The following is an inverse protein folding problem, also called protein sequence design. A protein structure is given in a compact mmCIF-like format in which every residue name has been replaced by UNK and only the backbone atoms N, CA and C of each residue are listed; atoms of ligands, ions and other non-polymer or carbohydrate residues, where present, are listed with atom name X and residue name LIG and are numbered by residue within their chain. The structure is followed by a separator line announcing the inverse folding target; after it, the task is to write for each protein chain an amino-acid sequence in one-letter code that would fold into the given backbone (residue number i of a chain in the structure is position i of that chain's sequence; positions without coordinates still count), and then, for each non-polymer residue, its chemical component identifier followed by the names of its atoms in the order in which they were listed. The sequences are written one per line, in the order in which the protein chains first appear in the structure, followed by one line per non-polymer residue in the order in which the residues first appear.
data_IF_501440247134
#
_entry.id   IF_501440247134
#
_cell.length_a   1.000
_cell.length_b   1.000
_cell.length_c   1.000
_cell.angle_alpha   90.00
_cell.angle_beta   90.00
_cell.angle_gamma   90.00
#
_symmetry.space_group_name_H-M   'P 1'
#
loop_
_entity.id
_entity.type
_entity.pdbx_description
1 polymer ?
#
# COMPACT_ATOMS: atom_id res chain seq x y z
N UNK A 1 -1.96 8.04 -37.91
CA UNK A 1 -2.93 7.69 -36.60
C UNK A 1 -4.28 8.59 -36.88
N UNK A 2 -5.12 8.22 -36.10
CA UNK A 2 -6.17 9.22 -36.13
C UNK A 2 -6.37 10.02 -35.06
N UNK A 3 -6.75 11.12 -35.24
CA UNK A 3 -6.64 12.26 -34.49
C UNK A 3 -7.08 12.00 -33.07
N UNK A 4 -8.02 11.47 -33.26
CA UNK A 4 -8.51 11.01 -31.63
C UNK A 4 -7.73 9.97 -30.52
N UNK A 5 -6.90 9.15 -31.31
CA UNK A 5 -6.20 8.34 -30.81
C UNK A 5 -4.90 8.80 -29.93
N UNK A 6 -4.18 9.77 -30.84
CA UNK A 6 -3.44 10.82 -30.33
C UNK A 6 -4.05 11.71 -28.62
N UNK A 7 -5.35 12.19 -29.52
CA UNK A 7 -5.66 12.86 -27.97
C UNK A 7 -5.87 12.51 -26.82
N UNK A 8 -6.31 10.83 -26.96
CA UNK A 8 -6.87 9.90 -25.54
C UNK A 8 -5.71 9.92 -25.04
N UNK A 9 -4.55 9.36 -25.80
CA UNK A 9 -2.70 9.26 -25.37
C UNK A 9 -2.37 10.20 -24.47
N UNK A 10 -2.37 11.37 -24.72
CA UNK A 10 -2.29 13.09 -24.32
C UNK A 10 -3.09 12.70 -22.77
N UNK A 11 -4.27 12.37 -22.87
CA UNK A 11 -4.92 12.52 -21.80
C UNK A 11 -5.00 11.82 -20.49
N UNK A 12 -4.70 10.56 -21.10
CA UNK A 12 -3.87 9.46 -20.31
C UNK A 12 -2.94 9.93 -19.30
N UNK A 13 -1.60 10.38 -20.52
CA UNK A 13 -0.64 11.08 -19.87
C UNK A 13 -0.74 12.00 -18.79
N UNK A 14 -1.65 12.80 -19.16
CA UNK A 14 -2.24 14.17 -18.13
C UNK A 14 -2.37 13.49 -16.62
N UNK A 15 -3.35 12.45 -16.63
CA UNK A 15 -3.66 11.37 -15.26
C UNK A 15 -2.37 11.26 -14.79
N UNK A 16 -1.64 10.38 -15.29
CA UNK A 16 -0.94 9.77 -14.85
C UNK A 16 0.49 10.31 -14.15
N UNK A 17 0.89 11.69 -14.74
CA UNK A 17 1.48 12.66 -14.85
C UNK A 17 1.29 13.59 -13.42
N UNK A 18 0.19 13.12 -13.17
CA UNK A 18 -0.18 14.42 -11.96
C UNK A 18 0.45 14.44 -11.00
N UNK A 19 0.45 15.14 -9.99
CA UNK A 19 1.17 15.28 -8.96
C UNK A 19 0.58 13.64 -7.65
N UNK A 20 -0.87 13.63 -7.65
CA UNK A 20 -1.18 13.00 -7.11
C UNK A 20 -0.67 11.24 -7.11
N UNK A 21 -1.22 11.17 -8.74
CA UNK A 21 -0.82 9.92 -9.06
C UNK A 21 0.67 9.49 -9.11
N UNK A 22 1.77 10.94 -9.10
CA UNK A 22 3.42 10.40 -9.29
C UNK A 22 3.83 9.84 -8.01
N UNK A 23 3.14 10.87 -6.95
CA UNK A 23 3.42 10.40 -5.32
C UNK A 23 2.83 9.17 -5.04
N UNK A 24 2.00 8.79 -4.87
CA UNK A 24 1.24 7.89 -4.46
C UNK A 24 1.13 6.09 -4.99
N UNK A 25 1.22 6.68 -6.49
CA UNK A 25 1.56 5.51 -7.04
C UNK A 25 2.30 5.07 -8.01
N UNK A 26 2.66 6.40 -8.75
CA UNK A 26 3.71 5.58 -9.65
C UNK A 26 4.85 5.91 -9.20
N UNK A 27 5.42 6.32 -8.40
CA UNK A 27 6.81 5.98 -7.64
C UNK A 27 6.64 4.95 -6.56
N UNK A 28 6.30 4.93 -5.79
CA UNK A 28 6.32 3.80 -5.13
C UNK A 28 6.27 2.67 -5.38
N UNK A 29 5.43 2.69 -6.37
CA UNK A 29 5.20 0.98 -7.28
C UNK A 29 6.75 1.02 -8.13
N UNK A 30 6.89 2.11 -8.70
CA UNK A 30 8.68 1.90 -9.86
C UNK A 30 9.71 1.60 -9.06
N UNK A 31 9.96 2.39 -7.65
CA UNK A 31 10.41 1.57 -6.63
C UNK A 31 10.91 -0.04 -6.02
N UNK A 32 9.43 -0.31 -5.79
CA UNK A 32 9.07 -1.32 -5.43
C UNK A 32 9.42 -2.84 -6.58
N UNK A 33 9.08 -2.47 -7.50
CA UNK A 33 9.20 -2.97 -8.96
C UNK A 33 11.10 -3.12 -9.64
N UNK A 34 11.86 -2.05 -9.29
CA UNK A 34 13.20 -1.61 -9.48
C UNK A 34 13.37 -1.57 -11.18
N UNK A 35 11.94 -0.81 -11.25
CA UNK A 35 11.69 -0.22 -12.98
C UNK A 35 11.97 1.69 -12.86
N UNK A 36 12.25 1.96 -13.69
CA UNK A 36 11.83 3.36 -13.89
C UNK A 36 10.47 3.89 -13.94
N UNK A 37 10.30 5.66 -13.26
CA UNK A 37 8.85 5.84 -13.13
C UNK A 37 8.50 6.07 -14.84
N UNK A 38 9.16 6.40 -15.71
CA UNK A 38 8.03 6.05 -17.37
C UNK A 38 8.14 5.03 -17.61
N UNK A 39 8.50 4.14 -17.31
CA UNK A 39 8.33 2.05 -17.32
C UNK A 39 7.04 2.41 -17.06
N UNK A 40 6.75 2.43 -15.73
CA UNK A 40 5.62 2.33 -14.46
C UNK A 40 4.71 3.57 -15.52
N UNK A 41 4.30 4.42 -15.99
CA UNK A 41 3.92 5.09 -16.25
C UNK A 41 3.18 4.26 -17.72
N UNK A 42 3.74 4.00 -18.65
CA UNK A 42 3.73 3.15 -19.81
C UNK A 42 2.93 2.18 -19.69
N UNK A 43 2.95 1.45 -18.59
CA UNK A 43 2.53 0.38 -18.21
C UNK A 43 0.90 0.72 -17.65
N UNK A 44 0.87 1.76 -17.04
CA UNK A 44 0.06 2.15 -16.79
C UNK A 44 -0.97 2.91 -17.60
N UNK A 45 -1.01 3.66 -18.77
CA UNK A 45 -1.48 4.04 -20.19
C UNK A 45 -1.89 2.68 -21.04
N UNK A 46 -0.75 1.94 -21.24
CA UNK A 46 -1.06 0.67 -22.08
C UNK A 46 -2.24 -0.25 -21.23
N UNK A 47 -2.26 -0.27 -20.03
CA UNK A 47 -2.99 -1.53 -19.47
C UNK A 47 -4.32 -0.53 -19.09
N UNK A 48 -4.98 0.67 -18.30
CA UNK A 48 -6.04 1.16 -17.94
C UNK A 48 -6.56 2.15 -19.13
N UNK A 49 -8.12 2.12 -19.15
CA UNK A 49 -9.00 3.01 -19.79
C UNK A 49 -9.05 3.99 -19.36
N UNK A 50 -9.48 5.12 -19.79
CA UNK A 50 -9.60 6.59 -19.26
C UNK A 50 -10.46 6.45 -18.02
N UNK A 51 -11.66 5.62 -18.10
CA UNK A 51 -12.47 5.55 -17.10
C UNK A 51 -11.80 4.88 -15.29
N UNK A 52 -10.96 4.18 -15.96
CA UNK A 52 -9.72 3.22 -15.21
C UNK A 52 -9.14 4.43 -14.11
N UNK A 53 -8.04 5.05 -15.12
CA UNK A 53 -7.38 6.25 -14.48
C UNK A 53 -8.15 7.70 -13.99
N UNK A 54 -9.82 7.71 -14.54
CA UNK A 54 -9.91 8.92 -13.54
C UNK A 54 -10.71 8.29 -12.35
N UNK A 55 -10.73 6.95 -12.27
CA UNK A 55 -11.49 6.16 -10.89
C UNK A 55 -10.62 5.92 -10.00
N UNK A 56 -8.93 5.57 -10.44
CA UNK A 56 -8.40 4.80 -9.67
C UNK A 56 -7.65 5.56 -8.36
N UNK A 57 -7.72 6.79 -8.27
CA UNK A 57 -7.44 7.59 -7.13
C UNK A 57 -8.24 7.62 -5.83
N UNK A 58 -9.54 7.64 -5.90
CA UNK A 58 -10.65 7.39 -4.77
C UNK A 58 -10.35 6.18 -4.50
N UNK A 59 -10.21 4.91 -5.35
CA UNK A 59 -10.45 3.27 -4.84
C UNK A 59 -8.89 3.26 -4.30
N UNK A 60 -7.65 4.03 -4.70
CA UNK A 60 -6.54 3.63 -4.08
C UNK A 60 -6.22 4.26 -2.56
N UNK A 61 -7.19 5.33 -2.49
CA UNK A 61 -7.59 6.29 -1.03
C UNK A 61 -8.01 5.00 -0.25
N UNK A 62 -9.53 4.18 -0.81
CA UNK A 62 -9.88 3.51 -0.46
C UNK A 62 -9.48 2.26 0.04
N UNK A 63 -8.53 1.10 -0.33
CA UNK A 63 -8.05 0.58 -0.65
C UNK A 63 -6.39 0.44 0.56
N UNK A 64 -6.00 1.80 0.39
CA UNK A 64 -4.95 1.94 1.07
C UNK A 64 -4.39 1.33 2.80
N UNK A 65 -5.67 1.73 3.70
CA UNK A 65 -5.90 0.65 5.06
C UNK A 65 -5.78 -0.97 4.84
N UNK A 66 -6.79 -1.10 3.95
CA UNK A 66 -6.59 -2.40 4.01
C UNK A 66 -5.22 -3.29 3.73
N UNK A 67 -4.43 -2.43 2.66
CA UNK A 67 -3.26 -3.08 2.03
C UNK A 67 -2.19 -2.73 3.01
N UNK A 68 -2.24 -1.74 4.05
CA UNK A 68 -1.49 -1.97 4.79
C UNK A 68 -1.54 -2.44 5.69
N UNK A 69 -2.85 -2.88 6.00
CA UNK A 69 -2.68 -4.30 7.31
C UNK A 69 -2.26 -5.34 6.92
N UNK A 70 -2.65 -5.66 5.45
CA UNK A 70 -2.11 -6.94 4.70
C UNK A 70 -0.36 -6.86 4.65
N UNK A 71 0.37 -5.30 4.26
CA UNK A 71 1.34 -5.73 4.48
C UNK A 71 1.78 -6.11 5.95
N UNK A 72 1.70 -5.16 6.82
CA UNK A 72 1.85 -4.96 8.37
C UNK A 72 1.55 -6.77 8.92
N UNK A 73 0.58 -7.33 8.78
CA UNK A 73 0.14 -8.70 9.08
C UNK A 73 1.84 -9.79 8.63
N UNK A 74 2.33 -9.51 7.11
CA UNK A 74 2.97 -10.34 6.53
C UNK A 74 4.21 -10.17 6.80
N UNK A 75 4.58 -8.82 7.39
CA UNK A 75 5.75 -8.43 8.03
C UNK A 75 6.22 -8.82 9.43
N UNK A 76 4.99 -8.57 9.95
CA UNK A 76 5.36 -9.09 11.25
C UNK A 76 4.79 -10.63 11.83
N UNK A 77 4.78 -11.44 10.56
CA UNK A 77 4.59 -12.88 10.45
C UNK A 77 3.61 -13.13 11.23
N UNK A 78 2.36 -12.45 11.33
CA UNK A 78 1.39 -12.93 11.72
C UNK A 78 0.55 -14.36 11.31
N UNK A 79 1.00 -14.20 10.16
CA UNK A 79 0.36 -15.76 9.47
C UNK A 79 0.58 -17.07 10.12
N UNK A 80 1.71 -16.83 10.65
CA UNK A 80 2.38 -18.09 11.27
C UNK A 80 2.13 -17.56 13.30
N UNK A 81 2.30 -16.88 13.40
CA UNK A 81 2.27 -16.61 14.79
C UNK A 81 0.34 -16.68 15.16
N UNK A 82 -0.09 -16.02 14.45
CA UNK A 82 -1.37 -15.70 15.02
C UNK A 82 -2.58 -17.00 13.86
N UNK A 83 -2.34 -17.36 12.75
CA UNK A 83 -3.31 -17.66 11.87
C UNK A 83 -2.90 -19.33 11.82
N UNK A 84 -1.67 -19.70 11.89
CA UNK A 84 -0.58 -21.18 12.04
C UNK A 84 -0.84 -21.41 13.00
N UNK A 85 -0.07 -20.92 14.14
CA UNK A 85 0.45 -21.50 15.55
C UNK A 85 -0.46 -21.07 16.60
N UNK A 86 -1.05 -20.08 16.61
CA UNK A 86 -2.16 -19.80 17.47
C UNK A 86 -1.59 -19.52 18.93
N UNK A 87 -0.45 -18.32 18.64
CA UNK A 87 0.32 -18.24 19.29
C UNK A 87 -0.16 -16.80 19.81
N UNK A 88 0.21 -15.93 19.08
CA UNK A 88 -0.67 -14.78 19.28
C UNK A 88 -2.20 -14.59 18.81
N UNK A 89 -3.15 -13.94 19.58
CA UNK A 89 -4.55 -14.30 18.98
C UNK A 89 -5.12 -13.50 18.10
N UNK A 90 -6.35 -13.74 17.38
CA UNK A 90 -6.53 -13.21 16.65
C UNK A 90 -6.76 -11.40 16.60
N UNK A 91 -7.62 -11.41 17.90
CA UNK A 91 -7.67 -10.08 18.50
C UNK A 91 -6.43 -9.30 18.61
N UNK A 92 -5.32 -9.75 19.51
CA UNK A 92 -4.37 -9.28 19.37
C UNK A 92 -3.32 -8.80 18.24
N UNK A 93 -3.75 -9.77 17.28
CA UNK A 93 -3.05 -9.72 15.31
C UNK A 93 -3.80 -8.06 14.97
N UNK A 94 -5.16 -8.42 15.12
CA UNK A 94 -6.41 -7.38 14.57
C UNK A 94 -5.57 -5.73 15.43
N UNK A 95 -6.08 -5.95 16.73
CA UNK A 95 -5.45 -4.36 17.25
C UNK A 95 -3.97 -4.56 17.12
N UNK A 96 -2.69 -4.96 16.71
CA UNK A 96 -1.35 -4.55 16.55
C UNK A 96 -1.72 -3.87 14.81
N UNK A 97 -2.32 -4.65 13.89
CA UNK A 97 -1.95 -3.99 12.43
C UNK A 97 -3.04 -3.66 12.67
N UNK A 98 -4.36 -2.78 12.96
CA UNK A 98 -5.15 -1.57 13.25
C UNK A 98 -4.23 -0.23 13.97
N UNK A 99 -3.58 -0.65 14.55
CA UNK A 99 -2.86 0.58 15.68
C UNK A 99 -2.19 0.75 14.65
N UNK A 100 -1.04 0.37 14.01
CA UNK A 100 0.23 0.35 13.20
C UNK A 100 -0.52 1.13 12.23
N UNK A 101 -1.33 0.11 11.39
CA UNK A 101 -1.92 0.89 10.11
C UNK A 101 -2.53 1.83 10.34
N UNK A 102 -3.12 2.38 11.38
CA UNK A 102 -3.68 4.20 12.07
C UNK A 102 -2.20 4.90 11.72
N UNK A 103 -1.27 4.72 12.48
CA UNK A 103 -0.14 5.17 12.56
C UNK A 103 0.66 5.58 11.45
N UNK A 104 0.88 4.63 10.49
CA UNK A 104 1.14 5.05 8.95
C UNK A 104 0.56 6.14 8.40
N UNK A 105 -0.96 5.94 8.10
CA UNK A 105 -1.72 6.91 7.96
C UNK A 105 -1.84 8.52 8.42
N UNK A 106 -1.74 8.49 9.70
CA UNK A 106 -1.48 9.53 10.37
C UNK A 106 -0.12 10.50 9.90
N UNK A 107 0.75 9.58 9.19
CA UNK A 107 2.24 10.35 8.64
C UNK A 107 3.50 9.63 9.36
N UNK A 108 3.20 8.49 9.94
CA UNK A 108 4.80 8.08 10.78
C UNK A 108 5.01 6.84 9.49
N UNK A 109 6.63 7.15 9.01
CA UNK A 109 7.34 6.42 8.54
C UNK A 109 6.76 4.99 8.72
N UNK A 110 6.52 4.22 7.64
CA UNK A 110 6.45 3.14 7.77
C UNK A 110 7.23 2.12 8.46
N UNK A 111 8.65 1.71 8.23
CA UNK A 111 9.95 1.24 8.92
C UNK A 111 9.28 1.59 10.54
N UNK A 112 9.32 3.01 11.35
CA UNK A 112 9.20 3.10 12.32
C UNK A 112 7.95 2.81 13.21
N UNK A 113 6.84 2.72 12.45
CA UNK A 113 5.68 2.25 12.76
C UNK A 113 5.83 0.84 13.01
N UNK A 114 6.58 -0.18 11.85
CA UNK A 114 6.80 -1.41 11.87
C UNK A 114 7.31 -1.81 13.41
N UNK A 115 8.78 -1.34 13.42
CA UNK A 115 9.43 -1.41 14.89
C UNK A 115 8.51 -1.10 15.91
N UNK A 116 7.57 -0.31 16.59
CA UNK A 116 6.70 -0.26 17.51
C UNK A 116 6.00 -1.53 17.38
N UNK A 117 5.58 -1.71 16.16
CA UNK A 117 4.58 -3.14 16.16
C UNK A 117 5.47 -4.22 16.57
N UNK A 118 6.54 -4.63 15.84
CA UNK A 118 7.82 -5.90 16.72
C UNK A 118 7.78 -6.05 18.27
N UNK A 119 7.99 -4.56 19.18
CA UNK A 119 7.80 -4.49 19.87
C UNK A 119 6.80 -5.06 20.99
N UNK A 120 5.57 -4.30 20.74
CA UNK A 120 4.34 -4.61 21.31
C UNK A 120 4.22 -6.60 20.86
N UNK A 121 4.61 -7.03 19.34
CA UNK A 121 4.12 -8.58 19.39
C UNK A 121 4.86 -9.11 20.50
N UNK A 122 6.51 -8.58 20.96
CA UNK A 122 7.54 -9.18 21.35
C UNK A 122 7.06 -9.28 22.86
N UNK A 123 6.59 -8.27 23.61
CA UNK A 123 5.33 -7.88 24.51
C UNK A 123 4.33 -9.11 24.89
N UNK A 124 3.71 -9.07 23.74
CA UNK A 124 2.63 -10.28 23.73
C UNK A 124 3.43 -11.79 24.16
N UNK A 125 4.20 -11.92 23.08
CA UNK A 125 4.83 -13.44 23.37
C UNK A 125 5.73 -13.64 24.55
N UNK A 126 6.50 -12.66 25.21
CA UNK A 126 7.21 -12.99 26.35
C UNK A 126 6.29 -12.66 27.43
N UNK A 127 4.80 -12.56 27.31
CA UNK A 127 3.67 -12.54 28.27
C UNK A 127 3.87 -11.61 29.17
N UNK A 128 4.44 -10.12 28.82
CA UNK A 128 4.48 -9.00 29.44
C UNK A 128 3.20 -8.33 29.37
N UNK A 129 2.09 -9.08 30.37
CA UNK A 129 0.76 -8.09 30.26
C UNK A 129 0.74 -6.68 30.59
N UNK A 130 0.19 -5.90 30.16
CA UNK A 130 -0.48 -4.64 30.12
C UNK A 130 -2.04 -4.70 30.98
#
# INVERSE_FOLDING_TARGET
MDNNESLLELMKIRIVTSFRWREDIVLPLADELGIKKEEMEQILIKNLDMSSLEALHPRFESARPRCLKERIHADLRLCYLSDVMEIVSGDDSEKITTKISKEVLDGTPYNQALEDGKKQLLEILLGDQI
#
